data_IF_420578154261
#
_entry.id   IF_420578154261
#
_cell.length_a   1.000
_cell.length_b   1.000
_cell.length_c   1.000
_cell.angle_alpha   90.00
_cell.angle_beta   90.00
_cell.angle_gamma   90.00
#
_symmetry.space_group_name_H-M   'P 1'
#
loop_
_entity.id
_entity.type
_entity.pdbx_description
1 polymer ?
#
# COMPACT_ATOMS: atom_id res chain seq x y z
N UNK A 1 -1.22 -7.82 23.71
CA UNK A 1 0.05 -8.08 24.68
C UNK A 1 -0.22 -6.88 26.08
N UNK A 2 -0.68 -6.36 26.39
CA UNK A 2 -1.22 -5.56 27.28
C UNK A 2 -1.47 -6.49 28.77
N UNK A 3 -2.58 -7.66 28.52
CA UNK A 3 -3.15 -8.74 28.98
C UNK A 3 -1.96 -9.92 29.27
N UNK A 4 -1.29 -10.36 28.16
CA UNK A 4 -0.89 -11.39 28.17
C UNK A 4 0.62 -11.58 27.49
N UNK A 5 1.24 -10.77 27.78
CA UNK A 5 2.65 -10.26 27.25
C UNK A 5 3.25 -10.39 26.22
N UNK A 6 1.94 -11.43 24.92
CA UNK A 6 2.35 -11.45 23.73
C UNK A 6 2.01 -10.95 22.69
N UNK A 7 2.71 -10.73 21.28
CA UNK A 7 2.23 -9.61 20.36
C UNK A 7 0.92 -10.33 19.59
N UNK A 8 1.22 -11.54 19.71
CA UNK A 8 -0.04 -12.60 18.63
C UNK A 8 0.02 -13.96 19.78
N UNK A 9 -0.87 -14.60 19.04
CA UNK A 9 -0.47 -15.96 19.78
C UNK A 9 0.61 -17.30 18.50
N UNK A 10 0.67 -17.84 18.98
CA UNK A 10 1.79 -18.46 18.28
C UNK A 10 0.83 -19.50 17.18
N UNK A 11 -0.42 -19.70 17.45
CA UNK A 11 -1.24 -20.34 16.39
C UNK A 11 -1.97 -19.16 15.26
N UNK A 12 -1.34 -18.12 15.69
CA UNK A 12 -1.86 -17.03 14.54
C UNK A 12 -0.90 -17.36 13.42
N UNK A 13 0.27 -17.17 13.53
CA UNK A 13 1.29 -17.33 12.86
C UNK A 13 0.78 -18.77 12.01
N UNK A 14 1.04 -19.93 12.37
CA UNK A 14 0.75 -21.16 11.48
C UNK A 14 -0.47 -20.87 10.49
N UNK A 15 -1.46 -20.12 11.32
CA UNK A 15 -3.18 -20.11 10.27
C UNK A 15 -2.44 -19.00 9.09
N UNK A 16 -1.26 -17.92 9.37
CA UNK A 16 -0.84 -16.93 8.18
C UNK A 16 -0.08 -17.80 7.69
N UNK A 17 0.54 -18.53 7.54
CA UNK A 17 1.22 -19.40 6.71
C UNK A 17 1.03 -20.68 5.75
N UNK A 18 -0.54 -20.97 6.59
CA UNK A 18 -1.55 -21.77 5.24
C UNK A 18 -2.81 -21.29 4.81
N UNK A 19 -2.77 -19.99 4.73
CA UNK A 19 -3.93 -18.87 4.51
C UNK A 19 -3.54 -18.80 2.42
N UNK A 20 -4.57 -18.54 2.08
CA UNK A 20 -4.46 -17.82 0.82
C UNK A 20 -3.96 -16.68 0.66
N UNK A 21 -4.44 -16.04 1.74
CA UNK A 21 -3.96 -14.71 1.61
C UNK A 21 -4.09 -14.07 3.09
N UNK A 22 -3.78 -13.13 3.82
CA UNK A 22 -3.87 -12.31 4.78
C UNK A 22 -4.51 -11.18 4.67
N UNK A 23 -5.66 -10.68 5.42
CA UNK A 23 -5.79 -9.34 5.76
C UNK A 23 -5.38 -8.52 7.35
N UNK A 24 -4.46 -7.84 6.94
CA UNK A 24 -4.04 -7.59 8.52
C UNK A 24 -4.44 -5.75 8.36
N UNK A 25 -4.85 -5.76 10.08
CA UNK A 25 -5.67 -4.65 10.37
C UNK A 25 -4.39 -3.78 10.82
N UNK A 26 -4.83 -2.25 10.92
CA UNK A 26 -3.91 -1.85 12.08
C UNK A 26 -3.76 -2.07 12.95
N UNK A 27 -2.22 -2.52 13.82
CA UNK A 27 -1.74 -2.67 14.68
C UNK A 27 -1.09 -1.92 15.42
N UNK A 28 -0.68 -1.89 17.02
CA UNK A 28 0.35 -1.22 17.77
C UNK A 28 -0.83 -0.16 18.48
N UNK A 29 -0.45 -0.20 20.05
CA UNK A 29 -0.74 0.79 20.90
C UNK A 29 0.24 1.73 21.59
N UNK A 30 0.51 3.15 22.04
CA UNK A 30 1.70 3.87 22.59
C UNK A 30 1.93 3.54 23.69
N UNK A 31 1.26 2.87 24.86
CA UNK A 31 1.82 2.31 25.75
C UNK A 31 2.07 0.84 25.83
N UNK A 32 1.84 -0.12 24.97
CA UNK A 32 2.08 -1.07 24.73
C UNK A 32 3.64 -1.58 24.36
N UNK A 33 4.45 -1.26 24.89
CA UNK A 33 5.82 -1.02 24.24
C UNK A 33 6.75 -2.87 24.97
N UNK A 34 7.69 -3.44 24.27
CA UNK A 34 8.37 -4.35 24.65
C UNK A 34 9.52 -3.94 25.50
N UNK A 35 10.04 -4.84 25.99
CA UNK A 35 11.42 -4.75 26.95
C UNK A 35 12.75 -3.67 26.58
N UNK A 36 12.54 -3.83 25.26
CA UNK A 36 13.81 -2.89 24.96
C UNK A 36 13.33 -1.74 23.94
N UNK A 37 12.20 -1.64 24.74
CA UNK A 37 11.29 -0.11 24.19
C UNK A 37 11.07 -0.30 22.75
N UNK A 38 10.40 -0.92 22.23
CA UNK A 38 9.79 -1.07 20.54
C UNK A 38 8.59 -1.08 21.02
N UNK A 39 7.80 -0.84 20.05
CA UNK A 39 6.04 -0.68 20.05
C UNK A 39 5.91 -2.32 19.54
N UNK A 40 5.05 -2.49 20.94
CA UNK A 40 4.21 -3.80 20.85
C UNK A 40 3.30 -4.11 19.75
N UNK A 41 3.35 -5.41 18.62
CA UNK A 41 2.78 -4.97 16.80
C UNK A 41 4.04 -4.95 15.65
N UNK A 42 4.79 -4.34 15.85
CA UNK A 42 5.28 -4.23 14.91
C UNK A 42 6.39 -5.37 14.80
N UNK A 43 6.38 -6.88 15.75
CA UNK A 43 6.54 -8.16 15.58
C UNK A 43 5.97 -8.58 14.88
N UNK A 44 4.67 -8.57 14.24
CA UNK A 44 3.83 -8.81 13.66
C UNK A 44 3.79 -8.83 12.14
N UNK A 45 3.99 -7.59 12.29
CA UNK A 45 3.82 -7.14 10.62
C UNK A 45 6.01 -7.58 9.91
N UNK A 46 6.65 -7.18 10.73
CA UNK A 46 8.14 -7.73 10.11
C UNK A 46 8.23 -9.21 10.16
N UNK A 47 7.55 -9.65 11.14
CA UNK A 47 7.76 -11.56 11.21
C UNK A 47 6.99 -11.87 10.49
N UNK A 48 5.76 -11.22 9.54
CA UNK A 48 4.84 -11.30 8.49
C UNK A 48 5.87 -11.12 7.07
N UNK A 49 6.03 -10.43 7.11
CA UNK A 49 7.30 -9.19 6.04
C UNK A 49 7.92 -10.32 5.67
N UNK A 50 9.01 -10.47 6.77
CA UNK A 50 10.36 -11.43 6.59
C UNK A 50 10.36 -12.89 6.24
N UNK A 51 9.28 -13.78 7.68
CA UNK A 51 8.97 -14.81 7.52
C UNK A 51 8.41 -15.41 6.66
N UNK A 52 7.59 -14.55 5.48
CA UNK A 52 6.80 -15.30 4.14
C UNK A 52 7.42 -14.60 3.27
N UNK A 53 8.67 -13.86 3.12
CA UNK A 53 9.47 -13.36 2.20
C UNK A 53 8.31 -12.52 1.69
N UNK A 54 7.36 -11.06 1.82
CA UNK A 54 6.55 -10.57 1.28
C UNK A 54 7.55 -9.47 0.49
N UNK A 55 8.39 -9.58 -0.73
CA UNK A 55 9.14 -8.45 -0.94
C UNK A 55 9.17 -7.52 -1.35
N UNK A 56 7.79 -7.44 -2.10
CA UNK A 56 7.36 -6.59 -2.89
C UNK A 56 6.24 -5.90 -2.29
N UNK A 57 6.11 -4.47 -1.49
CA UNK A 57 4.80 -3.66 -1.24
C UNK A 57 4.41 -2.74 -1.94
N UNK A 58 3.34 -3.31 -2.69
CA UNK A 58 2.63 -2.73 -3.41
C UNK A 58 1.87 -1.62 -2.95
N UNK A 59 1.72 -0.08 -3.33
CA UNK A 59 1.19 0.85 -2.80
C UNK A 59 0.57 1.93 -3.91
N UNK A 60 -0.95 1.61 -4.36
CA UNK A 60 -0.95 2.38 -5.76
C UNK A 60 -1.76 3.70 -5.31
N UNK A 61 -1.98 4.58 -6.05
CA UNK A 61 -1.47 6.10 -5.20
C UNK A 61 -2.92 6.57 -6.34
N UNK A 62 -4.21 6.08 -6.53
CA UNK A 62 -5.27 6.87 -7.44
C UNK A 62 -6.25 7.83 -6.80
N UNK A 63 -6.33 8.75 -7.21
CA UNK A 63 -7.33 10.09 -7.17
C UNK A 63 -8.93 9.36 -7.34
N UNK A 64 -10.17 9.68 -6.74
CA UNK A 64 -11.02 8.99 -7.11
C UNK A 64 -11.93 10.36 -7.10
N UNK A 65 -12.66 10.38 -8.38
CA UNK A 65 -13.69 11.83 -8.40
C UNK A 65 -14.61 12.16 -6.97
N UNK A 66 -14.65 13.43 -6.49
CA UNK A 66 -15.41 13.48 -5.25
C UNK A 66 -14.67 13.93 -4.57
N UNK A 67 -13.22 13.15 -4.42
CA UNK A 67 -12.35 13.44 -3.32
C UNK A 67 -11.46 14.55 -3.41
N UNK A 68 -11.31 15.83 -2.46
CA UNK A 68 -10.75 16.89 -2.33
C UNK A 68 -9.66 16.61 -1.10
N UNK A 69 -8.56 17.65 -1.16
CA UNK A 69 -7.62 17.49 -0.65
C UNK A 69 -7.06 18.20 0.96
N UNK A 70 -6.91 18.41 2.22
CA UNK A 70 -6.89 18.84 2.88
C UNK A 70 -5.45 19.71 2.85
N UNK A 71 -5.52 21.06 2.77
CA UNK A 71 -4.36 21.43 2.45
C UNK A 71 -4.52 23.21 3.16
N UNK A 72 -3.67 23.40 4.40
CA UNK A 72 -4.05 24.69 5.23
C UNK A 72 -5.64 24.53 6.11
N UNK A 73 -5.99 23.63 6.40
CA UNK A 73 -7.01 23.18 6.84
C UNK A 73 -8.51 23.24 6.11
N UNK A 74 -8.19 23.82 4.73
CA UNK A 74 -9.44 24.18 3.72
C UNK A 74 -9.36 22.73 3.03
N UNK A 75 -10.59 22.31 2.69
CA UNK A 75 -11.07 21.20 1.46
C UNK A 75 -10.59 21.74 0.14
N UNK A 76 -9.62 21.58 -0.96
CA UNK A 76 -9.48 21.69 -2.56
C UNK A 76 -8.85 20.91 -2.84
N UNK A 77 -9.83 20.78 -4.64
CA UNK A 77 -9.24 19.75 -5.34
C UNK A 77 -8.19 20.64 -5.87
N UNK A 78 -6.53 19.67 -5.07
CA UNK A 78 -5.91 20.26 -6.33
C UNK A 78 -5.16 19.33 -7.25
N UNK A 79 -5.25 17.97 -7.49
CA UNK A 79 -5.00 17.77 -8.34
C UNK A 79 -6.63 16.92 -9.03
N UNK A 80 -5.99 16.73 -10.46
CA UNK A 80 -7.55 16.06 -10.90
C UNK A 80 -7.47 14.75 -10.60
N UNK A 81 -8.79 13.76 -11.15
CA UNK A 81 -8.83 12.38 -10.80
C UNK A 81 -7.87 11.73 -11.62
N UNK A 82 -8.45 12.43 -13.40
CA UNK A 82 -7.66 11.44 -14.45
C UNK A 82 -6.29 11.59 -14.19
N UNK A 83 -5.67 12.60 -13.40
CA UNK A 83 -4.10 12.73 -13.76
C UNK A 83 -3.29 11.93 -12.62
N UNK A 84 -3.83 11.47 -11.60
CA UNK A 84 -3.11 10.80 -10.39
C UNK A 84 -3.59 9.22 -10.52
N UNK A 85 -2.76 8.60 -11.27
CA UNK A 85 -3.09 6.82 -11.06
C UNK A 85 -1.76 6.62 -11.52
N UNK A 86 -1.22 5.97 -10.81
CA UNK A 86 0.54 5.41 -10.41
C UNK A 86 0.96 4.25 -9.36
N UNK A 87 1.25 3.58 -8.91
CA UNK A 87 1.89 2.71 -7.94
C UNK A 87 3.55 2.56 -7.80
N UNK A 88 3.62 2.69 -6.90
CA UNK A 88 4.92 2.54 -5.75
C UNK A 88 4.94 1.31 -5.66
N UNK A 89 5.85 0.36 -5.91
CA UNK A 89 6.34 -0.76 -5.36
C UNK A 89 7.77 -0.81 -4.96
N UNK A 90 7.57 -0.72 -3.30
CA UNK A 90 8.95 -0.34 -2.55
C UNK A 90 9.23 -2.04 -2.34
N UNK A 91 10.79 -1.71 -1.92
CA UNK A 91 11.13 -3.27 -1.60
C UNK A 91 11.04 -3.15 0.01
N UNK A 92 10.69 -4.57 0.62
CA UNK A 92 10.30 -4.87 1.86
C UNK A 92 10.62 -5.53 3.04
N UNK A 93 12.04 -5.94 2.67
CA UNK A 93 12.96 -6.62 2.91
C UNK A 93 13.94 -7.11 3.50
N UNK A 94 14.61 -5.82 2.77
CA UNK A 94 15.93 -5.40 3.17
C UNK A 94 16.13 -3.49 3.26
N UNK A 95 17.08 -2.98 2.77
CA UNK A 95 17.18 -1.87 3.22
C UNK A 95 17.67 -1.14 4.40
N UNK A 96 17.19 0.03 4.98
CA UNK A 96 17.43 0.41 6.07
C UNK A 96 17.32 -0.03 7.54
N UNK A 97 15.95 -1.03 7.45
CA UNK A 97 14.72 -1.13 8.24
C UNK A 97 15.19 -3.25 8.71
N UNK A 98 17.04 -3.60 8.01
CA UNK A 98 17.23 -4.58 8.43
C UNK A 98 17.64 -4.73 9.91
N UNK A 99 17.43 -6.00 10.76
CA UNK A 99 18.07 -5.92 12.00
C UNK A 99 19.55 -5.94 11.72
N UNK A 100 20.15 -5.69 11.17
CA UNK A 100 21.84 -5.19 10.78
C UNK A 100 21.95 -3.85 11.38
N UNK A 101 21.65 -3.78 12.50
CA UNK A 101 21.82 -2.76 13.75
C UNK A 101 22.42 -2.44 14.99
N UNK A 102 23.11 -1.59 15.59
CA UNK A 102 23.71 -1.75 17.10
C UNK A 102 23.41 -0.36 18.13
N UNK A 103 23.30 -0.57 19.24
CA UNK A 103 24.03 0.82 20.43
C UNK A 103 25.18 0.35 21.15
N UNK A 104 25.98 1.26 21.08
CA UNK A 104 26.93 1.38 22.03
C UNK A 104 26.78 2.36 23.70
N UNK A 105 26.39 1.86 24.73
CA UNK A 105 26.14 2.16 25.75
C UNK A 105 27.46 2.76 26.83
N UNK A 106 27.67 3.44 27.50
CA UNK A 106 28.77 4.19 28.06
C UNK A 106 28.12 4.66 29.37
N UNK A 107 28.67 4.65 30.64
CA UNK A 107 28.57 5.30 31.40
C UNK A 107 27.16 5.53 31.95
N UNK A 108 26.04 4.59 31.43
CA UNK A 108 24.66 4.44 31.31
C UNK A 108 23.77 5.42 30.82
N UNK A 109 24.88 5.37 29.65
CA UNK A 109 23.97 6.50 28.25
C UNK A 109 24.46 5.88 26.84
N UNK A 110 23.57 6.09 25.91
CA UNK A 110 23.51 5.63 24.58
C UNK A 110 24.44 6.80 24.05
N UNK A 111 25.91 6.45 23.14
CA UNK A 111 26.72 7.38 23.11
C UNK A 111 27.40 6.80 21.47
N UNK A 112 26.56 6.00 21.19
CA UNK A 112 26.54 5.61 19.12
C UNK A 112 25.47 4.52 18.81
N UNK A 113 25.11 4.99 18.16
CA UNK A 113 23.93 4.11 17.16
C UNK A 113 24.25 4.13 15.87
N UNK A 114 24.11 3.04 15.25
CA UNK A 114 24.37 2.63 14.04
C UNK A 114 23.29 1.53 13.36
N UNK A 115 22.86 2.02 12.30
CA UNK A 115 22.08 1.18 11.28
C UNK A 115 22.55 0.85 10.06
N UNK A 116 23.08 -0.72 9.63
CA UNK A 116 23.27 -0.30 8.40
C UNK A 116 22.21 -0.75 7.23
N UNK A 117 22.39 -0.15 5.98
CA UNK A 117 21.66 -0.01 4.61
C UNK A 117 22.11 -1.14 4.06
N UNK A 118 21.36 -2.07 3.60
CA UNK A 118 21.94 -3.33 3.11
C UNK A 118 21.00 -3.62 1.25
N UNK A 119 21.50 -3.30 0.61
CA UNK A 119 20.94 -3.77 -0.93
C UNK A 119 21.81 -4.83 -1.37
N UNK A 120 20.92 -5.99 -1.27
CA UNK A 120 21.37 -6.75 -2.27
C UNK A 120 21.02 -7.60 -3.96
N UNK A 121 21.73 -8.08 -4.52
CA UNK A 121 21.42 -8.56 -5.98
C UNK A 121 19.98 -8.85 -5.75
N UNK A 122 19.94 -10.16 -5.06
CA UNK A 122 18.76 -10.68 -4.72
C UNK A 122 17.35 -9.82 -4.78
N UNK A 123 17.47 -9.03 -3.89
CA UNK A 123 16.41 -8.35 -3.10
C UNK A 123 15.92 -7.32 -4.07
N UNK A 124 16.80 -6.65 -4.82
CA UNK A 124 16.72 -5.78 -5.84
C UNK A 124 16.38 -6.25 -6.97
N UNK A 125 16.54 -7.13 -7.17
CA UNK A 125 16.06 -8.17 -8.88
C UNK A 125 14.60 -8.54 -9.01
N UNK A 126 14.18 -9.62 -7.76
CA UNK A 126 13.27 -9.66 -7.66
C UNK A 126 12.06 -8.75 -7.63
N UNK A 127 12.21 -7.43 -6.68
CA UNK A 127 11.37 -6.75 -6.56
C UNK A 127 11.28 -5.45 -8.39
N UNK A 128 12.42 -5.31 -8.71
CA UNK A 128 12.44 -4.59 -9.85
C UNK A 128 11.90 -5.62 -11.11
N UNK A 129 11.87 -6.77 -11.33
CA UNK A 129 11.36 -7.47 -12.04
C UNK A 129 9.32 -7.56 -11.73
N UNK A 130 9.33 -7.99 -10.27
CA UNK A 130 7.74 -7.17 -10.33
C UNK A 130 7.75 -6.02 -10.96
N UNK A 131 8.30 -4.67 -10.64
CA UNK A 131 7.57 -3.19 -10.94
C UNK A 131 7.33 -3.77 -12.47
N UNK A 132 8.41 -3.99 -13.66
CA UNK A 132 8.13 -4.61 -14.59
C UNK A 132 6.89 -5.36 -15.24
N UNK A 133 6.70 -6.54 -14.71
CA UNK A 133 6.02 -7.57 -14.79
C UNK A 133 4.22 -6.72 -14.44
N UNK A 134 4.11 -5.85 -13.61
CA UNK A 134 2.75 -5.28 -13.03
C UNK A 134 2.87 -4.06 -13.82
N UNK A 135 3.91 -3.53 -14.39
CA UNK A 135 3.52 -2.05 -15.28
C UNK A 135 3.19 -2.90 -16.92
N UNK A 136 3.16 -3.72 -17.20
CA UNK A 136 2.96 -4.83 -18.53
C UNK A 136 1.38 -4.85 -18.42
N UNK A 137 1.07 -4.86 -17.30
CA UNK A 137 -0.49 -5.38 -16.92
C UNK A 137 -1.41 -4.20 -16.49
N UNK A 138 -0.93 -2.77 -16.48
CA UNK A 138 -1.33 -1.90 -16.21
C UNK A 138 -2.19 -1.03 -17.34
N UNK A 139 -2.77 0.32 -16.91
CA UNK A 139 -3.34 0.93 -18.41
C UNK A 139 -2.06 2.09 -18.69
N UNK A 140 -1.01 2.23 -18.38
CA UNK A 140 0.28 3.36 -18.42
C UNK A 140 0.13 4.88 -18.07
N UNK A 141 0.77 5.54 -17.78
CA UNK A 141 0.83 6.47 -17.06
C UNK A 141 -0.14 7.84 -17.59
N UNK A 142 -1.06 8.37 -16.78
CA UNK A 142 -2.25 8.81 -17.49
C UNK A 142 -1.78 10.19 -18.44
N UNK A 143 -0.76 10.71 -18.35
CA UNK A 143 -0.74 11.58 -19.21
C UNK A 143 -0.01 10.88 -20.32
N UNK A 144 0.40 10.13 -21.04
CA UNK A 144 0.32 9.32 -22.53
C UNK A 144 -0.18 7.93 -22.44
N UNK A 145 -0.33 7.29 -21.61
CA UNK A 145 -0.91 5.76 -21.99
C UNK A 145 -0.09 4.70 -21.96
N UNK A 146 1.62 5.34 -21.99
CA UNK A 146 2.69 4.47 -21.78
C UNK A 146 2.68 3.98 -20.37
N UNK A 147 3.33 2.80 -20.48
CA UNK A 147 3.75 1.27 -19.55
C UNK A 147 5.15 1.93 -19.23
N UNK A 148 5.60 2.75 -17.97
CA UNK A 148 6.55 3.45 -17.84
C UNK A 148 6.58 2.62 -16.12
N UNK A 149 8.21 1.96 -15.75
CA UNK A 149 8.64 1.73 -14.50
C UNK A 149 10.42 3.28 -14.59
N UNK A 150 9.95 3.99 -13.55
CA UNK A 150 10.45 4.76 -13.02
C UNK A 150 11.60 4.28 -12.02
N UNK A 151 12.66 4.05 -11.94
CA UNK A 151 14.21 3.65 -10.83
C UNK A 151 14.13 4.77 -10.35
N UNK A 152 13.57 4.27 -8.68
CA UNK A 152 14.13 5.67 -7.71
C UNK A 152 15.16 5.17 -6.85
N UNK A 153 15.94 6.01 -6.62
CA UNK A 153 17.14 6.01 -6.22
C UNK A 153 18.40 6.86 -5.47
N UNK A 154 19.09 7.13 -4.85
CA UNK A 154 20.38 7.97 -4.62
C UNK A 154 21.40 7.59 -5.38
N UNK A 155 22.02 7.15 -6.33
CA UNK A 155 22.76 6.29 -6.87
C UNK A 155 23.87 7.52 -7.17
N UNK A 156 23.76 8.78 -7.30
CA UNK A 156 25.06 9.60 -6.93
C UNK A 156 25.97 9.70 -6.43
N UNK A 157 24.81 9.04 -4.71
CA UNK A 157 25.94 9.25 -3.38
C UNK A 157 26.04 7.98 -3.19
N UNK A 158 24.88 7.14 -3.06
CA UNK A 158 25.06 5.78 -2.30
C UNK A 158 25.59 4.25 -3.31
N UNK A 159 26.19 3.80 -2.69
CA UNK A 159 26.98 2.74 -3.11
C UNK A 159 25.86 1.82 -3.65
N UNK A 160 24.95 1.32 -2.87
CA UNK A 160 24.28 0.30 -2.37
C UNK A 160 22.95 0.61 -3.96
N UNK A 161 22.65 1.72 -3.85
CA UNK A 161 22.14 2.55 -5.20
C UNK A 161 22.34 2.67 -6.42
N UNK A 162 23.38 2.30 -6.48
CA UNK A 162 24.15 2.00 -7.88
C UNK A 162 24.14 0.97 -8.09
N UNK A 163 24.19 -0.49 -7.45
CA UNK A 163 23.86 -1.90 -7.66
C UNK A 163 22.20 -1.17 -7.94
N UNK A 164 21.77 -0.95 -7.20
CA UNK A 164 19.73 -0.96 -7.16
C UNK A 164 19.82 -0.58 -8.96
N UNK A 165 20.38 0.81 -9.64
CA UNK A 165 20.44 1.00 -10.56
C UNK A 165 20.77 0.02 -11.70
N UNK A 166 21.96 -0.19 -11.29
CA UNK A 166 22.99 -1.62 -12.71
C UNK A 166 22.02 -2.43 -12.50
N UNK A 167 21.51 -3.53 -11.63
CA UNK A 167 20.36 -4.29 -12.07
C UNK A 167 18.74 -3.80 -12.39
N UNK A 168 18.77 -2.68 -12.05
CA UNK A 168 17.45 -2.48 -13.20
C UNK A 168 17.85 -2.10 -14.96
N UNK A 169 18.67 -1.87 -14.92
CA UNK A 169 19.15 -1.75 -16.23
C UNK A 169 19.27 -2.98 -16.92
N UNK A 170 19.67 -4.10 -16.15
CA UNK A 170 20.25 -5.24 -16.28
C UNK A 170 18.94 -5.91 -16.70
N UNK A 171 17.76 -5.41 -16.28
CA UNK A 171 16.55 -6.01 -16.11
C UNK A 171 15.48 -5.50 -17.00
N UNK A 172 15.77 -4.04 -17.40
CA UNK A 172 14.78 -3.20 -18.08
C UNK A 172 14.52 -3.60 -19.35
N UNK A 173 15.63 -4.30 -20.24
CA UNK A 173 15.62 -4.73 -22.14
C UNK A 173 15.09 -5.98 -22.01
N UNK A 174 14.65 -6.41 -21.19
CA UNK A 174 13.86 -7.71 -21.26
C UNK A 174 12.20 -7.47 -21.37
N UNK A 175 11.69 -6.03 -21.02
CA UNK A 175 10.36 -5.67 -21.59
C UNK A 175 10.35 -4.58 -22.46
N UNK A 176 10.61 -4.87 -23.40
CA UNK A 176 10.59 -4.06 -24.55
C UNK A 176 9.51 -3.13 -24.87
N UNK A 177 8.10 -3.48 -24.39
CA UNK A 177 7.48 -2.68 -24.00
C UNK A 177 7.06 -1.50 -23.38
N UNK A 178 7.67 -1.54 -22.14
CA UNK A 178 7.94 -0.77 -20.91
C UNK A 178 9.14 0.06 -21.21
N UNK A 179 8.51 1.50 -21.50
CA UNK A 179 9.84 2.83 -21.19
C UNK A 179 10.66 2.69 -19.73
N UNK A 180 11.88 3.20 -19.89
CA UNK A 180 12.79 3.15 -18.82
C UNK A 180 12.72 4.50 -18.20
N UNK A 181 12.70 5.29 -16.98
CA UNK A 181 12.65 6.40 -16.37
C UNK A 181 13.47 6.18 -15.14
N UNK A 182 13.89 7.42 -14.65
CA UNK A 182 14.93 7.12 -13.87
C UNK A 182 14.78 8.89 -12.69
N UNK A 183 14.95 8.63 -11.29
CA UNK A 183 14.21 9.72 -10.38
C UNK A 183 15.42 9.60 -9.41
N UNK A 184 16.06 10.59 -9.17
CA UNK A 184 16.67 10.46 -7.17
C UNK A 184 15.45 11.08 -6.75
N UNK A 185 15.52 10.23 -5.41
CA UNK A 185 14.47 10.11 -5.01
C UNK A 185 14.03 11.43 -4.44
N UNK A 186 14.92 12.84 -4.10
CA UNK A 186 14.60 14.03 -3.87
C UNK A 186 13.68 14.73 -4.84
N UNK A 187 13.85 14.62 -6.22
CA UNK A 187 13.68 14.84 -7.11
C UNK A 187 12.35 14.15 -7.65
N UNK A 188 12.27 13.29 -7.35
CA UNK A 188 10.75 11.89 -7.03
C UNK A 188 10.17 12.67 -6.29
N UNK A 189 10.06 12.87 -5.34
CA UNK A 189 9.24 13.61 -4.02
C UNK A 189 8.51 15.16 -5.01
N UNK A 190 10.03 15.50 -5.44
CA UNK A 190 8.83 16.89 -6.10
C UNK A 190 7.84 16.86 -7.17
N UNK A 191 8.17 15.78 -8.13
CA UNK A 191 7.58 15.92 -9.65
C UNK A 191 6.22 15.09 -9.08
N UNK A 192 6.31 14.06 -8.41
CA UNK A 192 5.13 13.56 -7.99
C UNK A 192 4.16 14.27 -7.40
N UNK A 193 4.69 15.26 -6.48
CA UNK A 193 3.41 16.29 -6.56
C UNK A 193 3.04 17.43 -7.57
N UNK A 194 4.07 17.55 -8.46
CA UNK A 194 3.79 18.65 -9.70
C UNK A 194 3.50 18.32 -10.79
N UNK A 195 3.99 16.88 -11.52
CA UNK A 195 3.22 15.96 -12.02
C UNK A 195 2.88 14.67 -12.26
N UNK A 196 1.63 14.04 -11.40
CA UNK A 196 1.88 12.83 -10.87
C UNK A 196 1.45 12.10 -11.78
N UNK A 197 1.15 12.95 -12.95
CA UNK A 197 0.31 12.37 -14.20
C UNK A 197 1.05 11.55 -15.23
N UNK A 198 2.65 11.94 -14.78
CA UNK A 198 4.08 11.32 -15.91
C UNK A 198 4.11 9.68 -15.54
N UNK A 199 3.73 9.07 -14.15
CA UNK A 199 4.16 8.37 -13.51
C UNK A 199 3.24 7.16 -13.55
N UNK A 200 3.74 5.75 -14.08
CA UNK A 200 2.59 4.62 -14.00
C UNK A 200 2.97 3.91 -12.82
N UNK A 201 4.46 2.91 -12.85
CA UNK A 201 5.28 2.37 -11.90
C UNK A 201 6.08 2.78 -11.36
N UNK A 202 6.27 3.26 -10.20
CA UNK A 202 7.88 3.35 -9.48
C UNK A 202 8.43 2.67 -8.85
N UNK A 203 9.50 2.09 -8.68
CA UNK A 203 10.01 1.07 -7.76
C UNK A 203 11.39 1.78 -6.97
N UNK A 204 11.11 1.08 -6.12
CA UNK A 204 12.31 2.14 -4.93
C UNK A 204 12.68 1.40 -3.33
N UNK A 205 14.04 1.58 -3.40
CA UNK A 205 14.38 0.76 -2.51
C UNK A 205 13.85 1.20 -0.89
N UNK A 206 13.69 -0.02 0.05
CA UNK A 206 12.56 -0.22 0.90
C UNK A 206 12.06 1.42 2.03
N UNK A 207 13.26 2.14 2.14
CA UNK A 207 12.96 3.14 3.11
C UNK A 207 12.31 4.62 2.43
N UNK A 208 12.68 4.81 0.73
CA UNK A 208 12.57 5.48 -0.33
C UNK A 208 11.44 5.29 -0.63
N UNK A 209 11.11 4.04 -0.99
CA UNK A 209 9.58 3.46 -0.87
C UNK A 209 8.29 3.84 0.00
N UNK A 210 9.34 4.11 1.13
CA UNK A 210 8.25 4.06 2.64
C UNK A 210 8.03 5.52 2.68
N UNK A 211 8.91 6.78 2.57
CA UNK A 211 8.91 8.08 2.84
C UNK A 211 8.06 8.31 1.35
N UNK A 212 8.33 8.03 0.33
CA UNK A 212 8.02 8.61 -0.86
C UNK A 212 6.13 8.61 -1.23
N UNK A 213 5.84 7.17 -0.26
CA UNK A 213 4.31 6.32 -0.36
C UNK A 213 3.35 7.32 0.34
N UNK A 214 3.88 7.66 1.44
CA UNK A 214 3.11 8.74 2.51
C UNK A 214 3.52 10.06 1.95
N UNK A 215 4.11 10.52 1.25
CA UNK A 215 3.55 12.39 0.38
C UNK A 215 2.81 11.58 -0.55
N UNK A 216 2.66 10.57 -1.42
CA UNK A 216 1.75 10.53 -2.54
C UNK A 216 0.69 9.74 -1.94
N UNK A 217 0.42 9.35 -1.00
CA UNK A 217 -0.97 9.65 -0.20
C UNK A 217 -1.62 10.84 -0.16
N UNK A 218 -1.00 11.88 -0.04
CA UNK A 218 -2.01 13.03 0.09
C UNK A 218 -2.50 13.57 -1.42
N UNK A 219 -1.58 12.98 -2.51
CA UNK A 219 -2.06 13.26 -3.78
C UNK A 219 -3.91 12.58 -4.01
N UNK A 220 -3.91 11.27 -3.37
CA UNK A 220 -5.04 10.67 -3.31
C UNK A 220 -6.00 11.24 -2.09
N UNK A 221 -5.74 11.57 -1.71
CA UNK A 221 -7.06 12.50 -0.55
C UNK A 221 -7.13 12.17 1.19
N UNK A 222 -5.17 11.05 1.13
CA UNK A 222 -4.72 10.98 2.47
C UNK A 222 -4.60 9.59 2.98
N UNK A 223 -4.09 9.21 4.00
CA UNK A 223 -4.18 8.48 4.43
C UNK A 223 -5.29 7.35 4.81
N UNK A 224 -6.40 7.85 4.72
CA UNK A 224 -7.70 7.24 5.19
C UNK A 224 -8.22 6.19 3.84
N UNK A 225 -7.56 6.91 2.62
CA UNK A 225 -8.12 5.98 1.49
C UNK A 225 -6.60 4.94 1.09
N UNK A 226 -5.75 4.79 1.53
CA UNK A 226 -4.19 4.12 1.51
C UNK A 226 -4.29 2.98 1.52
N UNK A 227 -4.40 2.25 0.49
CA UNK A 227 -4.21 0.84 0.67
C UNK A 227 -2.71 0.06 0.23
N UNK A 228 -2.30 -1.12 0.99
CA UNK A 228 -1.38 -1.44 0.39
C UNK A 228 -1.45 -3.28 0.39
N UNK A 229 -0.18 -3.81 -0.33
CA UNK A 229 -0.23 -4.62 -0.44
C UNK A 229 1.37 -5.77 -0.28
N UNK A 230 1.60 -6.65 0.68
CA UNK A 230 2.40 -7.40 0.74
C UNK A 230 2.54 -8.60 -0.22
N UNK A 231 3.53 -8.47 -0.97
CA UNK A 231 3.16 -9.83 -1.99
C UNK A 231 4.70 -10.54 -2.21
N UNK A 232 4.45 -11.63 -2.00
CA UNK A 232 5.78 -12.72 -2.23
C UNK A 232 5.50 -13.78 -3.43
N UNK A 233 6.40 -14.88 -3.64
CA UNK A 233 6.41 -15.48 -4.26
C UNK A 233 4.91 -16.48 -3.86
N UNK A 234 4.71 -16.98 -2.69
CA UNK A 234 4.09 -17.71 -2.11
C UNK A 234 2.81 -17.35 -1.64
N UNK A 235 2.90 -16.20 -0.93
CA UNK A 235 1.98 -15.45 0.06
C UNK A 235 2.12 -14.00 -0.36
N UNK A 236 0.72 -13.62 0.23
CA UNK A 236 0.24 -11.98 0.22
C UNK A 236 -0.54 -11.61 1.75
N UNK A 237 -0.23 -10.32 1.96
CA UNK A 237 -0.75 -9.74 3.39
C UNK A 237 -1.11 -8.35 2.69
N UNK A 238 -2.17 -8.02 3.03
CA UNK A 238 -3.10 -6.93 2.25
C UNK A 238 -3.56 -5.88 3.88
N UNK A 239 -3.16 -4.75 3.79
CA UNK A 239 -3.40 -3.95 4.85
C UNK A 239 -3.62 -2.36 4.81
N UNK A 240 -4.44 -1.83 5.41
CA UNK A 240 -4.30 -0.13 5.30
C UNK A 240 -3.12 0.19 5.65
N UNK A 241 -2.32 1.17 4.96
CA UNK A 241 -1.07 1.88 5.18
C UNK A 241 -1.05 2.58 6.15
N UNK A 242 -1.80 3.07 6.92
CA UNK A 242 -2.24 4.15 8.11
C UNK A 242 -1.92 3.06 9.34
N UNK A 243 -1.53 4.23 10.24
CA UNK A 243 -0.65 3.28 11.91
C UNK A 243 -2.42 2.62 12.03
N UNK A 244 -2.51 2.50 13.62
CA UNK A 244 -4.24 2.50 14.28
C UNK A 244 -4.42 3.51 15.17
N UNK A 245 -4.39 4.92 15.08
CA UNK A 245 -4.82 5.58 15.57
C UNK A 245 -5.71 5.41 16.97
N UNK A 246 -5.07 5.69 18.08
CA UNK A 246 -5.50 5.09 19.08
C UNK A 246 -6.28 6.33 19.67
N UNK A 247 -5.98 7.12 19.55
CA UNK A 247 -6.83 8.71 19.74
C UNK A 247 -8.23 8.49 19.45
N UNK A 248 -8.75 8.09 18.58
CA UNK A 248 -10.02 7.59 17.79
C UNK A 248 -10.88 6.50 18.14
N UNK A 249 -10.08 5.71 18.82
CA UNK A 249 -10.29 3.80 19.19
C UNK A 249 -11.71 4.54 20.18
N UNK A 250 -12.76 3.54 19.51
CA UNK A 250 -13.91 3.51 19.82
C UNK A 250 -15.26 4.77 19.54
N UNK A 251 -14.66 5.47 19.02
CA UNK A 251 -15.50 6.45 18.43
C UNK A 251 -16.17 6.74 17.19
N UNK A 252 -16.15 5.75 16.48
CA UNK A 252 -16.44 5.48 15.21
C UNK A 252 -16.09 6.09 14.28
N UNK A 253 -14.97 6.94 13.66
CA UNK A 253 -14.38 8.18 13.38
C UNK A 253 -13.90 8.17 11.84
N UNK A 254 -13.12 7.13 12.26
CA UNK A 254 -12.13 7.02 11.37
C UNK A 254 -12.20 6.75 9.67
N UNK A 255 -11.79 6.50 8.92
CA UNK A 255 -12.19 6.16 7.18
C UNK A 255 -11.83 4.86 7.42
N UNK A 256 -13.01 4.30 6.70
CA UNK A 256 -12.77 2.85 5.96
C UNK A 256 -12.66 2.72 5.29
N UNK A 257 -12.38 3.37 4.46
CA UNK A 257 -11.67 3.14 2.86
C UNK A 257 -10.90 2.05 2.65
N UNK A 258 -9.34 2.65 3.43
CA UNK A 258 -8.42 1.99 3.19
C UNK A 258 -8.14 0.76 3.34
N UNK A 259 -9.15 -0.28 4.59
CA UNK A 259 -9.24 -1.18 4.45
C UNK A 259 -9.96 -2.02 3.88
N UNK A 260 -10.90 -1.51 3.17
CA UNK A 260 -12.44 -1.97 2.03
C UNK A 260 -10.89 -2.13 0.85
N UNK A 261 -10.03 -0.91 0.68
CA UNK A 261 -9.66 -1.34 -0.87
C UNK A 261 -8.82 -2.18 -0.45
N UNK A 262 -7.79 -2.47 0.60
CA UNK A 262 -7.05 -3.58 1.09
C UNK A 262 -7.95 -5.36 0.86
N UNK A 263 -9.16 -5.00 0.92
CA UNK A 263 -9.77 -6.60 0.78
C UNK A 263 -9.83 -6.28 -0.77
N UNK A 264 -10.24 -5.39 -1.60
CA UNK A 264 -10.26 -5.11 -3.23
C UNK A 264 -9.04 -6.03 -3.63
N UNK A 265 -7.65 -5.43 -3.30
CA UNK A 265 -6.44 -6.02 -3.81
C UNK A 265 -6.29 -7.34 -3.57
N UNK A 266 -6.62 -7.55 -2.00
CA UNK A 266 -6.50 -9.38 -2.05
C UNK A 266 -7.93 -10.12 -3.12
N UNK A 267 -9.05 -9.72 -3.29
CA UNK A 267 -9.61 -10.13 -4.23
C UNK A 267 -9.05 -10.44 -5.48
N UNK A 268 -8.54 -8.98 -5.65
CA UNK A 268 -8.07 -8.85 -7.46
C UNK A 268 -6.58 -10.40 -7.27
N UNK A 269 -5.44 -9.90 -6.48
CA UNK A 269 -4.74 -10.75 -6.45
C UNK A 269 -4.68 -12.01 -6.45
N UNK A 270 -6.04 -12.33 -5.59
CA UNK A 270 -6.33 -14.04 -6.07
C UNK A 270 -6.86 -14.37 -6.65
N UNK A 271 -8.07 -13.66 -7.61
CA UNK A 271 -8.66 -13.61 -8.83
C UNK A 271 -7.92 -14.28 -9.41
N UNK A 272 -6.42 -13.08 -10.06
CA UNK A 272 -5.46 -13.42 -10.85
C UNK A 272 -4.69 -14.59 -10.66
N UNK A 273 -3.89 -15.07 -9.39
CA UNK A 273 -3.24 -15.82 -9.16
C UNK A 273 -4.05 -17.84 -9.37
N UNK A 274 -5.59 -17.43 -8.83
CA UNK A 274 -6.13 -18.50 -9.24
C UNK A 274 -7.08 -18.78 -10.20
N UNK A 275 -6.78 -17.83 -11.07
CA UNK A 275 -7.55 -17.64 -12.28
C UNK A 275 -9.34 -17.68 -11.81
N UNK A 276 -10.03 -17.27 -10.73
CA UNK A 276 -10.98 -17.18 -10.25
C UNK A 276 -11.47 -15.47 -11.11
N UNK A 277 -12.21 -15.94 -12.18
CA UNK A 277 -13.11 -14.89 -12.47
C UNK A 277 -13.86 -13.65 -11.33
N UNK A 278 -14.55 -14.68 -10.59
CA UNK A 278 -15.65 -14.18 -9.60
C UNK A 278 -14.74 -13.20 -8.03
N UNK A 279 -13.44 -13.87 -7.80
CA UNK A 279 -13.06 -12.70 -7.34
C UNK A 279 -12.32 -11.43 -7.85
N UNK A 280 -11.91 -11.78 -9.48
CA UNK A 280 -11.82 -10.53 -10.15
C UNK A 280 -12.93 -9.76 -10.21
N UNK A 281 -14.04 -10.12 -10.83
CA UNK A 281 -15.40 -9.44 -10.28
C UNK A 281 -15.72 -8.25 -9.51
N UNK A 282 -15.26 -9.46 -8.33
CA UNK A 282 -16.10 -8.62 -6.62
C UNK A 282 -14.87 -7.65 -6.44
N UNK A 283 -13.30 -7.79 -6.52
CA UNK A 283 -12.57 -6.85 -6.51
C UNK A 283 -13.13 -5.71 -7.33
N UNK A 284 -13.54 -5.60 -8.55
CA UNK A 284 -13.67 -4.31 -9.57
C UNK A 284 -15.25 -3.82 -8.91
N UNK A 285 -16.39 -4.25 -8.83
CA UNK A 285 -16.93 -4.20 -7.69
C UNK A 285 -16.83 -3.25 -6.21
N UNK A 286 -16.03 -3.85 -5.75
CA UNK A 286 -15.53 -2.84 -4.79
C UNK A 286 -15.01 -2.11 -5.11
N UNK A 287 -14.05 -1.71 -5.63
CA UNK A 287 -13.58 -0.51 -6.40
C UNK A 287 -14.77 0.75 -6.81
N UNK A 288 -15.19 -0.09 -7.47
CA UNK A 288 -16.25 0.91 -8.49
C UNK A 288 -17.77 1.53 -6.75
N UNK A 289 -18.13 0.94 -5.83
CA UNK A 289 -18.75 1.20 -5.16
C UNK A 289 -18.04 2.15 -3.92
N UNK A 290 -16.84 1.95 -3.78
CA UNK A 290 -15.78 3.13 -3.17
C UNK A 290 -16.01 4.48 -3.94
N UNK A 291 -16.27 4.29 -5.35
CA UNK A 291 -15.76 5.32 -6.19
C UNK A 291 -16.97 6.09 -6.11
N UNK A 292 -17.66 5.81 -6.11
CA UNK A 292 -19.06 6.02 -6.40
C UNK A 292 -19.79 6.22 -4.88
N UNK A 293 -19.37 5.88 -3.95
CA UNK A 293 -19.35 6.64 -2.87
C UNK A 293 -18.78 8.35 -2.57
N UNK A 294 -17.79 8.02 -3.07
CA UNK A 294 -16.51 8.91 -2.63
C UNK A 294 -17.20 10.47 -4.21
N UNK A 295 -18.01 10.02 -5.04
CA UNK A 295 -18.27 10.72 -5.93
C UNK A 295 -19.52 11.27 -6.11
N UNK A 296 -20.29 10.91 -4.88
CA UNK A 296 -21.48 10.98 -4.73
C UNK A 296 -21.17 12.35 -3.14
N UNK A 297 -20.22 12.25 -2.55
CA UNK A 297 -19.45 13.43 -1.98
C UNK A 297 -20.62 13.30 -0.20
N UNK A 298 -21.52 12.69 -0.64
CA UNK A 298 -22.68 12.52 0.46
C UNK A 298 -22.21 11.85 1.94
N UNK A 299 -21.55 11.14 2.19
CA UNK A 299 -21.49 9.98 3.43
C UNK A 299 -19.98 9.99 2.85
N UNK A 300 -18.71 10.83 4.01
CA UNK A 300 -17.63 10.97 3.94
C UNK A 300 -17.55 11.22 5.12
N UNK A 301 -16.07 10.40 5.66
CA UNK A 301 -15.75 10.82 6.73
C UNK A 301 -14.79 12.50 7.47
N UNK A 302 -14.78 12.56 8.34
CA UNK A 302 -13.94 14.20 8.23
C UNK A 302 -12.84 14.46 8.20
N UNK A 303 -12.06 13.61 7.48
CA UNK A 303 -10.84 13.55 6.73
C UNK A 303 -10.84 13.94 5.45
N UNK A 304 -11.90 13.32 4.73
CA UNK A 304 -12.52 13.69 3.79
C UNK A 304 -13.51 15.17 3.33
N UNK A 305 -13.55 15.70 4.44
CA UNK A 305 -14.19 16.95 4.70
C UNK A 305 -16.15 16.68 4.76
N UNK A 306 -16.29 15.55 5.07
CA UNK A 306 -17.35 15.13 5.54
C UNK A 306 -17.91 15.38 7.43
N UNK A 307 -18.90 14.35 7.70
CA UNK A 307 -19.22 13.67 9.18
C UNK A 307 -19.46 12.84 9.15
N UNK A 308 -19.61 11.79 8.95
CA UNK A 308 -20.06 10.54 8.55
C UNK A 308 -19.13 9.87 9.57
N UNK A 309 -20.18 8.58 9.95
CA UNK A 309 -19.40 7.78 11.07
C UNK A 309 -18.20 6.92 10.50
N UNK A 310 -17.76 6.06 10.65
CA UNK A 310 -16.84 4.69 9.88
C UNK A 310 -17.76 3.89 9.36
N UNK A 311 -18.85 3.54 10.62
CA UNK A 311 -19.77 2.71 10.34
C UNK A 311 -20.38 3.05 9.18
N UNK A 312 -21.25 4.37 8.88
CA UNK A 312 -21.84 4.80 7.67
C UNK A 312 -21.53 4.68 6.35
N UNK A 313 -19.90 5.32 6.53
CA UNK A 313 -19.60 4.66 5.26
C UNK A 313 -19.39 3.57 4.25
N UNK A 314 -18.76 2.50 5.62
CA UNK A 314 -18.70 1.11 5.48
C UNK A 314 -20.12 0.69 4.91
N UNK A 315 -21.40 0.91 5.42
CA UNK A 315 -22.47 0.55 5.02
C UNK A 315 -22.95 1.40 3.73
N UNK A 316 -22.65 2.33 3.58
CA UNK A 316 -23.10 2.78 2.22
C UNK A 316 -22.33 2.64 0.94
N UNK A 317 -21.06 2.18 1.24
CA UNK A 317 -20.20 0.86 0.19
C UNK A 317 -20.92 -0.10 -0.11
N UNK A 318 -21.28 -1.03 1.34
CA UNK A 318 -22.07 -2.28 0.88
C UNK A 318 -23.18 -2.46 0.56
N UNK A 319 -24.02 -1.05 0.66
CA UNK A 319 -25.31 -0.91 0.13
C UNK A 319 -25.09 -0.88 -1.52
N UNK A 320 -24.00 -0.44 -2.17
CA UNK A 320 -23.39 -0.21 -3.36
C UNK A 320 -23.28 -1.35 -4.43
N UNK A 321 -22.90 -2.36 -3.47
CA UNK A 321 -22.17 -3.93 -4.15
C UNK A 321 -23.90 -4.73 -3.73
N UNK A 322 -24.93 -4.85 -3.10
CA UNK A 322 -25.74 -5.17 -3.43
C UNK A 322 -26.42 -5.60 -4.57
N UNK A 323 -26.85 -6.57 -4.63
CA UNK A 323 -27.06 -6.73 -6.08
C UNK A 323 -28.57 -6.13 -5.93
N UNK A 324 -28.99 -5.53 -6.96
CA UNK A 324 -30.23 -5.07 -7.29
C UNK A 324 -31.39 -6.07 -7.19
N UNK A 325 -32.12 -5.36 -6.37
CA UNK A 325 -33.34 -6.85 -5.87
C UNK A 325 -34.02 -6.71 -6.90
N UNK A 326 -33.73 -6.40 -7.83
CA UNK A 326 -35.13 -6.72 -8.96
C UNK A 326 -34.89 -8.28 -10.08
N UNK A 327 -33.60 -8.54 -10.30
CA UNK A 327 -33.21 -9.48 -11.05
C UNK A 327 -33.35 -10.78 -10.89
N UNK A 328 -33.68 -11.02 -9.65
CA UNK A 328 -34.06 -12.44 -9.41
C UNK A 328 -35.28 -13.14 -9.74
N UNK A 329 -36.49 -12.37 -9.38
CA UNK A 329 -37.57 -12.27 -9.48
C UNK A 329 -38.12 -12.55 -11.09
N UNK A 330 -37.31 -12.11 -11.77
CA UNK A 330 -37.71 -12.19 -13.40
C UNK A 330 -37.34 -13.58 -14.05
N UNK A 331 -36.16 -14.53 -13.75
CA UNK A 331 -35.37 -15.52 -14.09
C UNK A 331 -36.68 -16.96 -13.36
N UNK A 332 -37.23 -16.62 -12.35
CA UNK A 332 -37.85 -18.16 -12.09
C UNK A 332 -39.69 -17.87 -12.31
N UNK A 333 -39.57 -16.79 -13.52
CA UNK A 333 -41.34 -16.53 -13.68
C UNK A 333 -41.39 -17.17 -15.24
N UNK A 334 -39.80 -17.41 -15.74
CA UNK A 334 -39.84 -18.10 -17.54
C UNK A 334 -39.61 -19.65 -17.34
N UNK A 335 -40.01 -19.70 -15.77
CA UNK A 335 -39.55 -21.55 -16.04
C UNK A 335 -40.83 -22.56 -15.17
N UNK A 336 -41.64 -21.81 -15.22
CA UNK A 336 -42.85 -22.43 -14.99
C UNK A 336 -44.00 -22.26 -16.16
#
# INVERSE_FOLDING_TARGET
YLETGEEWPAAAWESCKTADAILLGAVGHPDARLPNGDLAGAGVIFGLRFGLDLYANVRPVKLYPGVAHKIHDEFKQVWKPNLVDFVVVRENTEGLYTPARGTLSRGGSDELAVDSRIITRKGAERVIRFAFELAVHRGGAPRDRKHRVTCVDKSNVLAGDRLWRAIYDEIAPKYANVERDYAYIDAFTQWIVRSPEAYDVAVAPNEFGDIATDLAAVLQGGMGIAAGGNIGDEHAMFEPIHGSAPKHAGQDKVDPIAMILAVQMMFDWLGTRKGDAALTAAAKGVEAAVAGVLKEGKTLTYDLGGSAKCSEVGTAIAEKLAPVRGRRAAAKKRAR
#
